data_IF_380598149724
#
_entry.id   IF_380598149724
#
_cell.length_a   1.000
_cell.length_b   1.000
_cell.length_c   1.000
_cell.angle_alpha   90.00
_cell.angle_beta   90.00
_cell.angle_gamma   90.00
#
_symmetry.space_group_name_H-M   'P 1'
#
loop_
_entity.id
_entity.type
_entity.pdbx_description
1 polymer ?
#
# COMPACT_ATOMS: atom_id res chain seq x y z
N UNK A 1 -15.59 28.36 -27.62
CA UNK A 1 -14.91 27.73 -28.88
C UNK A 1 -13.93 27.27 -27.46
N UNK A 2 -12.87 27.98 -27.27
CA UNK A 2 -11.46 27.80 -26.52
C UNK A 2 -11.78 26.41 -25.92
N UNK A 3 -12.40 26.80 -24.64
CA UNK A 3 -12.48 25.90 -23.52
C UNK A 3 -13.34 24.59 -23.85
N UNK A 4 -14.13 24.47 -25.03
CA UNK A 4 -14.78 23.27 -25.34
C UNK A 4 -13.44 22.06 -26.31
N UNK A 5 -12.48 22.96 -26.79
CA UNK A 5 -11.58 22.29 -27.19
C UNK A 5 -11.15 21.98 -25.99
N UNK A 6 -10.46 22.15 -25.40
CA UNK A 6 -9.19 21.70 -24.19
C UNK A 6 -10.10 21.31 -23.57
N UNK A 7 -11.65 21.25 -23.42
CA UNK A 7 -12.52 19.55 -22.26
C UNK A 7 -12.54 18.31 -23.22
N UNK A 8 -12.36 18.78 -24.39
CA UNK A 8 -12.58 17.84 -25.54
C UNK A 8 -11.25 16.38 -25.78
N UNK A 9 -10.19 17.73 -25.43
CA UNK A 9 -8.79 17.11 -25.74
C UNK A 9 -8.39 16.34 -24.34
N UNK A 10 -8.77 16.70 -23.34
CA UNK A 10 -8.61 16.56 -21.69
C UNK A 10 -9.55 14.74 -21.82
N UNK A 11 -10.67 14.95 -22.30
CA UNK A 11 -11.54 13.42 -22.59
C UNK A 11 -11.12 12.72 -23.21
N UNK A 12 -10.44 13.17 -24.89
CA UNK A 12 -9.91 11.84 -25.51
C UNK A 12 -8.12 11.64 -24.94
N UNK A 13 -7.70 12.54 -24.30
CA UNK A 13 -6.55 12.03 -22.83
C UNK A 13 -7.11 10.85 -22.21
N UNK A 14 -8.15 10.96 -21.19
CA UNK A 14 -8.11 10.18 -20.52
C UNK A 14 -8.81 8.79 -20.83
N UNK A 15 -9.26 9.36 -22.54
CA UNK A 15 -9.72 7.48 -22.79
C UNK A 15 -8.16 6.78 -23.56
N UNK A 16 -7.43 7.56 -23.92
CA UNK A 16 -6.25 7.26 -24.38
C UNK A 16 -5.63 6.43 -23.32
N UNK A 17 -5.47 6.91 -22.18
CA UNK A 17 -4.78 6.37 -20.81
C UNK A 17 -5.96 5.13 -20.36
N UNK A 18 -7.08 5.64 -20.16
CA UNK A 18 -7.76 4.17 -20.05
C UNK A 18 -7.79 3.06 -20.90
N UNK A 19 -7.37 3.17 -21.80
CA UNK A 19 -7.05 2.40 -22.87
C UNK A 19 -5.96 1.53 -22.94
N UNK A 20 -4.96 2.45 -22.26
CA UNK A 20 -3.79 1.91 -21.95
C UNK A 20 -3.28 0.89 -20.70
N UNK A 21 -4.27 1.51 -20.10
CA UNK A 21 -4.44 0.63 -18.37
C UNK A 21 -5.16 -0.32 -18.91
N UNK A 22 -6.12 -0.63 -19.42
CA UNK A 22 -6.53 -1.56 -19.78
C UNK A 22 -5.91 -3.16 -20.51
N UNK A 23 -5.10 -2.38 -21.37
CA UNK A 23 -4.32 -3.49 -22.26
C UNK A 23 -3.17 -3.83 -20.87
N UNK A 24 -2.76 -3.27 -20.18
CA UNK A 24 -1.62 -3.46 -19.04
C UNK A 24 -2.47 -4.83 -18.13
N UNK A 25 -3.51 -4.33 -17.68
CA UNK A 25 -4.31 -5.33 -16.97
C UNK A 25 -4.44 -7.07 -17.97
N UNK A 26 -5.17 -6.67 -18.88
CA UNK A 26 -5.08 -7.92 -19.94
C UNK A 26 -4.04 -8.54 -20.47
N UNK A 27 -3.01 -7.90 -20.69
CA UNK A 27 -1.58 -8.79 -20.52
C UNK A 27 -0.83 -9.38 -19.33
N UNK A 28 -1.46 -8.79 -17.48
CA UNK A 28 -1.12 -9.00 -16.62
C UNK A 28 -2.15 -10.48 -16.51
N UNK A 29 -3.16 -10.71 -16.46
CA UNK A 29 -3.95 -11.58 -16.18
C UNK A 29 -3.80 -12.91 -17.15
N UNK A 30 -2.92 -13.04 -18.05
CA UNK A 30 -2.90 -13.64 -19.14
C UNK A 30 -1.53 -14.81 -18.44
N UNK A 31 -1.30 -14.30 -17.32
CA UNK A 31 0.16 -14.84 -16.36
C UNK A 31 -0.17 -16.19 -16.10
N UNK A 32 0.28 -17.38 -15.34
CA UNK A 32 -0.11 -18.64 -14.73
C UNK A 32 0.15 -18.15 -13.79
N UNK A 33 -1.02 -17.71 -12.76
CA UNK A 33 -0.88 -17.37 -11.72
C UNK A 33 -1.38 -18.71 -10.63
N UNK A 34 -0.59 -19.22 -9.85
CA UNK A 34 -1.16 -20.58 -9.12
C UNK A 34 -1.61 -20.22 -7.54
N UNK A 35 -2.63 -20.50 -6.90
CA UNK A 35 -2.78 -20.29 -5.51
C UNK A 35 -1.86 -20.69 -4.67
N UNK A 36 -0.68 -21.75 -4.98
CA UNK A 36 0.05 -21.16 -4.36
C UNK A 36 1.54 -20.46 -4.14
N UNK A 37 1.41 -19.37 -5.32
CA UNK A 37 2.44 -18.71 -5.65
C UNK A 37 2.92 -17.48 -4.86
N UNK A 38 3.70 -17.32 -4.15
CA UNK A 38 4.54 -16.28 -3.31
C UNK A 38 4.22 -14.85 -3.93
N UNK A 39 3.18 -14.03 -3.88
CA UNK A 39 3.24 -12.43 -4.19
C UNK A 39 4.63 -11.85 -4.33
N UNK A 40 5.15 -11.22 -5.36
CA UNK A 40 5.85 -10.87 -5.62
C UNK A 40 6.13 -9.22 -6.25
N UNK A 41 6.84 -8.46 -6.04
CA UNK A 41 7.12 -6.84 -6.58
C UNK A 41 6.70 -7.49 -8.16
N UNK A 42 7.27 -8.03 -8.76
CA UNK A 42 7.89 -8.06 -10.37
C UNK A 42 6.50 -8.47 -10.73
N UNK A 43 5.42 -9.50 -9.80
CA UNK A 43 4.05 -10.08 -10.50
C UNK A 43 3.28 -9.00 -10.63
N UNK A 44 3.11 -7.64 -10.58
CA UNK A 44 2.25 -6.54 -10.91
C UNK A 44 2.87 -5.79 -12.08
N UNK A 45 2.04 -5.36 -12.77
CA UNK A 45 2.04 -4.82 -14.17
C UNK A 45 3.38 -3.53 -14.17
N UNK A 46 4.12 -3.62 -15.16
CA UNK A 46 5.46 -2.73 -14.83
C UNK A 46 5.30 -1.54 -14.62
N UNK A 47 4.21 -0.55 -15.83
CA UNK A 47 4.09 1.18 -16.27
C UNK A 47 3.48 1.40 -14.87
N UNK A 48 2.17 0.87 -13.82
CA UNK A 48 1.67 1.37 -12.67
C UNK A 48 2.07 0.79 -11.67
N UNK A 49 3.37 -0.06 -11.31
CA UNK A 49 3.88 -1.06 -10.66
C UNK A 49 3.52 -0.50 -9.09
N UNK A 50 3.76 0.67 -8.77
CA UNK A 50 3.58 1.12 -7.26
C UNK A 50 2.52 1.37 -7.11
N UNK A 51 1.01 1.86 -8.47
CA UNK A 51 -0.22 2.43 -7.88
C UNK A 51 -0.77 0.90 -7.36
N UNK A 52 -0.43 0.46 -8.74
CA UNK A 52 -0.94 -1.33 -8.33
C UNK A 52 -0.85 -1.77 -6.75
N UNK A 53 0.45 -1.62 -6.43
CA UNK A 53 0.92 -2.37 -4.99
C UNK A 53 0.26 -1.63 -3.64
N UNK A 54 0.69 -0.39 -3.83
CA UNK A 54 -0.08 0.61 -2.98
C UNK A 54 -1.77 0.43 -2.45
N UNK A 55 -2.49 -0.23 -3.68
CA UNK A 55 -3.52 -0.67 -3.78
C UNK A 55 -3.94 -1.93 -3.34
N UNK A 56 -3.24 -3.15 -3.63
CA UNK A 56 -2.86 -4.12 -2.91
C UNK A 56 -2.73 -4.37 -1.11
N UNK A 57 -1.76 -3.35 -1.24
CA UNK A 57 -1.66 -3.23 0.68
C UNK A 57 -2.62 -2.89 1.04
N UNK A 58 -3.03 -1.60 0.27
CA UNK A 58 -4.58 -0.77 1.18
C UNK A 58 -5.58 -1.59 1.29
N UNK A 59 -5.93 -2.87 0.49
CA UNK A 59 -7.37 -3.47 0.27
C UNK A 59 -6.62 -4.66 0.75
N UNK A 60 -5.77 -5.51 1.01
CA UNK A 60 -5.33 -6.54 1.45
C UNK A 60 -4.62 -6.73 2.81
N UNK A 61 -4.32 -5.59 3.24
CA UNK A 61 -3.90 -5.43 4.69
C UNK A 61 -5.61 -4.85 5.36
N UNK A 62 -5.27 -6.30 6.46
CA UNK A 62 -6.52 -6.08 7.45
C UNK A 62 -6.25 -5.02 8.09
N UNK A 63 -7.21 -3.88 8.38
CA UNK A 63 -6.64 -2.64 9.32
C UNK A 63 -7.21 -3.46 10.36
N UNK A 64 -5.92 -2.70 11.55
CA UNK A 64 -5.89 -3.45 12.34
C UNK A 64 -6.55 -3.16 13.40
N UNK A 65 -8.09 -4.23 14.00
CA UNK A 65 -9.27 -3.73 14.83
C UNK A 65 -8.90 -3.07 15.69
N UNK A 66 -9.68 -2.21 16.13
CA UNK A 66 -9.48 -1.14 17.43
C UNK A 66 -8.74 -1.70 18.32
N UNK A 67 -9.13 -3.08 18.73
CA UNK A 67 -8.49 -3.69 19.74
C UNK A 67 -6.98 -3.84 19.51
N UNK A 68 -6.38 -4.41 18.02
CA UNK A 68 -5.10 -4.33 17.77
C UNK A 68 -4.50 -3.34 18.00
N UNK A 69 -5.41 -2.17 17.20
CA UNK A 69 -4.25 -0.85 17.84
C UNK A 69 -4.23 -0.66 19.24
N UNK A 70 -4.87 -0.70 20.15
CA UNK A 70 -5.20 -0.27 21.58
C UNK A 70 -3.88 -0.79 21.85
N UNK A 71 -4.35 -2.58 21.29
CA UNK A 71 -2.98 -3.59 21.65
C UNK A 71 -1.60 -2.62 21.43
N UNK A 72 -1.28 -2.57 20.51
CA UNK A 72 0.09 -1.57 20.03
C UNK A 72 0.46 -0.84 20.67
N UNK A 73 -0.37 0.10 21.04
CA UNK A 73 -0.89 1.45 21.56
C UNK A 73 -0.01 1.04 23.43
N UNK A 74 -1.11 0.11 23.90
CA UNK A 74 -0.44 -0.52 25.09
C UNK A 74 0.96 -0.93 25.10
N UNK A 75 1.31 -1.62 24.50
CA UNK A 75 2.48 -2.26 24.52
C UNK A 75 3.73 -1.30 24.09
N UNK A 76 3.20 -0.55 23.50
CA UNK A 76 4.44 0.78 23.33
C UNK A 76 4.70 1.54 24.88
N UNK A 77 3.16 1.54 25.33
CA UNK A 77 3.54 1.97 26.72
C UNK A 77 4.54 1.31 27.63
N UNK A 78 3.84 -0.43 27.82
CA UNK A 78 5.02 -1.07 28.52
C UNK A 78 6.30 -0.98 28.29
N UNK A 79 6.79 -1.29 27.17
CA UNK A 79 7.98 -0.85 26.80
C UNK A 79 8.66 0.47 27.10
N UNK A 80 7.93 1.24 27.06
CA UNK A 80 8.53 2.80 27.31
C UNK A 80 8.96 2.27 28.89
N UNK A 81 7.54 2.23 30.12
CA UNK A 81 7.98 2.20 31.20
C UNK A 81 8.88 1.06 31.59
N UNK A 82 8.67 0.05 30.72
CA UNK A 82 10.51 -1.16 31.10
C UNK A 82 11.73 -0.44 31.00
N UNK A 83 11.99 0.42 29.81
CA UNK A 83 12.70 1.67 29.04
C UNK A 83 13.16 2.20 30.96
N UNK A 84 12.34 2.95 31.15
CA UNK A 84 12.51 4.17 32.32
C UNK A 84 12.87 3.35 33.61
N UNK A 85 11.81 2.37 34.35
CA UNK A 85 12.46 1.29 34.69
C UNK A 85 14.16 0.79 34.56
N UNK A 86 14.41 0.56 33.98
CA UNK A 86 15.65 0.09 33.69
C UNK A 86 17.05 1.44 33.35
N UNK A 87 16.53 2.40 33.34
CA UNK A 87 17.31 3.45 33.19
C UNK A 87 17.87 4.04 34.77
N UNK A 88 16.53 4.04 35.50
CA UNK A 88 16.39 4.04 37.13
C UNK A 88 17.34 3.29 38.12
N UNK A 89 17.04 2.12 37.86
CA UNK A 89 18.03 0.95 38.21
C UNK A 89 19.54 1.02 37.98
N UNK A 90 20.17 1.70 36.96
CA UNK A 90 21.13 2.07 36.33
C UNK A 90 22.25 2.73 36.86
N UNK A 91 21.40 4.06 37.65
CA UNK A 91 21.35 5.10 37.93
C UNK A 91 21.72 5.08 39.46
N UNK A 92 20.92 4.25 40.15
CA UNK A 92 21.01 3.22 41.58
C UNK A 92 22.23 2.27 41.72
N UNK A 93 23.14 1.94 40.89
CA UNK A 93 23.87 1.22 41.09
C UNK A 93 25.37 2.28 40.80
N UNK A 94 25.16 3.39 40.87
CA UNK A 94 26.72 4.36 40.55
C UNK A 94 26.67 5.02 41.61
#
# INVERSE_FOLDING_TARGET
ALRQHDMDEMEASQEDASEKILNDIQAWNRRPIKASMEVTRDMFPQNHREAWMELFIKYNTPLPSSAAVERLFRNMDIIQQHIMSLKIQEEEEK
#
